data_IF_702533725156
#
_entry.id   IF_702533725156
#
_cell.length_a   1.000
_cell.length_b   1.000
_cell.length_c   1.000
_cell.angle_alpha   90.00
_cell.angle_beta   90.00
_cell.angle_gamma   90.00
#
_symmetry.space_group_name_H-M   'P 1'
#
loop_
_entity.id
_entity.type
_entity.pdbx_description
1 polymer ?
#
# COMPACT_ATOMS: atom_id res chain seq x y z
N UNK A 1 3.72 -3.08 15.62
CA UNK A 1 2.91 -3.02 14.34
C UNK A 1 3.83 -2.56 13.53
N UNK A 2 4.05 -1.87 12.66
CA UNK A 2 4.24 -1.01 12.09
C UNK A 2 6.11 -1.79 11.15
N UNK A 3 6.96 -2.29 12.04
CA UNK A 3 7.98 -2.88 11.51
C UNK A 3 7.79 -4.24 11.71
N UNK A 4 6.69 -4.94 12.25
CA UNK A 4 6.08 -6.57 12.31
C UNK A 4 5.28 -6.58 10.67
N UNK A 5 5.06 -5.85 10.37
CA UNK A 5 4.30 -5.62 9.23
C UNK A 5 5.67 -5.85 7.67
N UNK A 6 6.81 -4.76 8.61
CA UNK A 6 7.61 -5.10 7.19
C UNK A 6 8.35 -6.75 7.60
N UNK A 7 8.59 -7.40 8.55
CA UNK A 7 9.13 -7.88 8.96
C UNK A 7 8.40 -9.51 8.51
N UNK A 8 7.15 -9.55 9.02
CA UNK A 8 6.23 -10.63 8.78
C UNK A 8 5.26 -10.87 7.16
N UNK A 9 4.90 -9.43 7.14
CA UNK A 9 3.84 -9.49 5.25
C UNK A 9 4.64 -8.83 4.31
N UNK A 10 6.31 -8.42 4.41
CA UNK A 10 6.87 -7.84 3.18
C UNK A 10 6.13 -6.73 2.94
N UNK A 11 5.53 -5.80 3.85
CA UNK A 11 4.80 -4.11 3.62
C UNK A 11 5.95 -3.15 3.22
N UNK A 12 5.47 -2.30 2.63
CA UNK A 12 6.59 -1.24 2.46
C UNK A 12 5.64 -0.12 3.10
N UNK A 13 6.81 0.90 3.59
CA UNK A 13 6.14 1.98 4.01
C UNK A 13 5.35 3.24 2.95
N UNK A 14 4.19 3.72 3.21
CA UNK A 14 3.53 4.03 2.99
C UNK A 14 3.50 5.80 3.15
N UNK A 15 4.40 6.11 3.93
CA UNK A 15 4.86 7.81 4.27
C UNK A 15 5.62 8.12 3.17
N UNK A 16 5.51 9.65 2.98
CA UNK A 16 6.88 10.23 1.73
C UNK A 16 7.65 11.63 1.81
N UNK A 17 8.25 11.78 1.58
CA UNK A 17 8.60 12.72 2.24
C UNK A 17 9.17 13.80 0.92
N UNK A 18 8.36 15.54 1.20
CA UNK A 18 9.12 15.90 -0.15
C UNK A 18 10.33 16.36 -0.14
N UNK A 19 10.93 16.88 1.12
CA UNK A 19 11.83 17.53 0.90
C UNK A 19 12.94 17.01 1.00
N UNK A 20 13.36 15.62 0.74
CA UNK A 20 14.59 14.55 0.73
C UNK A 20 14.17 14.20 -0.27
N UNK A 21 14.08 14.18 -1.90
CA UNK A 21 14.07 13.87 -2.98
C UNK A 21 15.30 13.94 -3.91
N UNK A 22 16.38 13.20 -3.14
CA UNK A 22 17.93 13.12 -3.65
C UNK A 22 18.26 11.89 -3.98
N UNK A 23 17.62 10.84 -4.07
CA UNK A 23 17.56 9.56 -5.10
C UNK A 23 16.46 8.79 -5.29
N UNK A 24 15.96 8.53 -6.49
CA UNK A 24 14.79 7.41 -6.86
C UNK A 24 15.05 6.30 -6.02
N UNK A 25 14.90 6.12 -5.01
CA UNK A 25 14.97 4.55 -4.30
C UNK A 25 13.87 3.81 -4.91
N UNK A 26 12.67 3.94 -5.78
CA UNK A 26 11.91 3.68 -6.28
C UNK A 26 11.69 3.77 -7.98
N UNK A 27 12.53 2.65 -8.91
CA UNK A 27 12.19 2.86 -10.06
C UNK A 27 10.84 2.79 -10.58
N UNK A 28 10.37 4.10 -11.19
CA UNK A 28 8.79 4.63 -11.56
C UNK A 28 8.54 3.50 -12.55
N UNK A 29 9.28 2.62 -13.34
CA UNK A 29 9.49 2.23 -14.42
C UNK A 29 8.79 0.35 -13.97
N UNK A 30 9.19 0.28 -13.14
CA UNK A 30 9.39 -0.90 -12.40
C UNK A 30 8.05 -1.22 -11.36
N UNK A 31 7.28 -2.47 -11.26
CA UNK A 31 6.55 -2.77 -9.91
C UNK A 31 7.32 -2.98 -8.83
N UNK A 32 6.86 -2.50 -7.68
CA UNK A 32 7.18 -3.02 -6.41
C UNK A 32 7.00 -4.54 -6.03
N UNK A 33 7.78 -4.78 -4.88
CA UNK A 33 7.50 -6.24 -4.63
C UNK A 33 6.92 -5.93 -3.18
N UNK A 34 6.92 -5.03 -3.00
CA UNK A 34 5.84 -4.53 -1.66
C UNK A 34 4.09 -4.44 -1.94
N UNK A 35 3.81 -5.59 -1.07
CA UNK A 35 2.23 -5.95 -1.83
C UNK A 35 0.76 -4.19 -1.24
N UNK A 36 1.62 -3.10 -0.87
CA UNK A 36 0.69 -2.40 -0.22
C UNK A 36 1.15 -1.28 -1.03
N UNK A 37 2.34 -1.46 -2.21
CA UNK A 37 2.79 -0.03 -2.90
C UNK A 37 2.62 -0.27 -4.56
N UNK A 38 2.39 0.60 -5.50
CA UNK A 38 2.70 0.29 -6.55
C UNK A 38 2.76 1.12 -7.69
N UNK A 39 3.52 1.09 -8.67
CA UNK A 39 4.13 2.08 -9.94
C UNK A 39 3.18 2.49 -10.86
N UNK A 40 2.16 1.96 -10.95
CA UNK A 40 0.37 1.46 -12.40
C UNK A 40 1.42 0.62 -13.37
N UNK A 41 2.85 0.16 -12.65
CA UNK A 41 3.20 -0.35 -14.40
C UNK A 41 2.40 -1.72 -14.36
N UNK A 42 1.97 -2.41 -13.13
CA UNK A 42 1.58 -3.61 -13.47
C UNK A 42 0.30 -3.54 -11.77
N UNK A 43 -0.49 -2.82 -12.16
CA UNK A 43 -1.50 -2.66 -10.91
C UNK A 43 -2.60 -3.85 -11.11
N UNK A 44 -2.85 -4.41 -11.64
CA UNK A 44 -3.60 -5.74 -11.92
C UNK A 44 -2.85 -6.31 -11.36
N UNK A 45 -1.58 -6.87 -11.09
CA UNK A 45 -0.95 -7.95 -9.65
C UNK A 45 -0.85 -7.55 -8.29
N UNK A 46 -1.44 -6.45 -8.30
CA UNK A 46 -1.67 -5.92 -6.62
C UNK A 46 -3.34 -5.97 -6.50
N UNK A 47 -3.48 -4.87 -5.48
CA UNK A 47 -4.92 -4.67 -4.88
C UNK A 47 -6.40 -4.33 -5.69
N UNK A 48 -6.39 -3.98 -6.99
CA UNK A 48 -7.30 -3.70 -8.06
C UNK A 48 -8.76 -4.53 -7.39
N UNK A 49 -8.26 -5.96 -7.34
CA UNK A 49 -9.36 -6.31 -7.19
C UNK A 49 -10.24 -6.21 -5.71
N UNK A 50 -9.28 -5.15 -4.80
CA UNK A 50 -9.87 -5.05 -3.72
C UNK A 50 -10.18 -3.55 -3.59
N UNK A 51 -9.98 -2.44 -4.85
CA UNK A 51 -10.44 -1.49 -4.96
C UNK A 51 -11.54 -0.84 -5.38
N UNK A 52 -12.26 0.23 -4.35
CA UNK A 52 -13.32 0.56 -4.51
C UNK A 52 -13.78 1.16 -5.76
N UNK A 53 -15.16 1.63 -6.49
CA UNK A 53 -15.30 2.07 -7.66
C UNK A 53 -14.62 3.57 -7.11
N UNK A 54 -13.75 4.34 -7.90
CA UNK A 54 -12.97 5.66 -7.47
C UNK A 54 -12.12 5.37 -8.87
N UNK A 55 -11.50 6.88 -8.85
CA UNK A 55 -10.74 6.93 -9.98
C UNK A 55 -9.27 6.79 -9.90
N UNK A 56 -8.20 6.16 -10.80
CA UNK A 56 -7.13 5.45 -10.73
C UNK A 56 -5.85 6.79 -11.62
N UNK A 57 -5.11 7.16 -11.01
CA UNK A 57 -4.62 7.30 -9.92
C UNK A 57 -5.75 7.78 -8.62
N UNK A 58 -6.14 7.79 -7.36
CA UNK A 58 -7.58 8.58 -7.16
C UNK A 58 -6.90 9.31 -6.29
N UNK A 59 -7.64 10.70 -6.48
CA UNK A 59 -7.15 12.16 -5.85
C UNK A 59 -7.20 12.30 -4.48
N UNK A 60 -6.33 13.26 -4.16
CA UNK A 60 -6.57 13.36 -2.67
C UNK A 60 -7.49 14.27 -2.57
N UNK A 61 -8.82 13.81 -2.10
CA UNK A 61 -9.64 14.45 -2.22
C UNK A 61 -10.57 13.34 -0.66
N UNK A 62 -11.27 14.74 -0.06
CA UNK A 62 -11.64 14.40 1.45
C UNK A 62 -12.89 13.07 1.28
N UNK A 63 -13.74 12.81 -0.23
CA UNK A 63 -14.49 12.29 -0.56
C UNK A 63 -14.02 10.82 -0.99
N UNK A 64 -12.47 10.91 -0.92
CA UNK A 64 -12.09 8.89 -0.95
C UNK A 64 -11.56 9.01 0.40
N UNK A 65 -10.93 9.76 1.42
CA UNK A 65 -10.05 9.28 2.23
C UNK A 65 -10.98 8.17 3.54
N UNK A 66 -12.05 7.30 3.11
CA UNK A 66 -11.98 6.12 3.84
C UNK A 66 -12.40 5.04 2.44
N UNK A 67 -11.99 5.55 1.56
CA UNK A 67 -11.77 4.18 0.08
C UNK A 67 -10.72 4.09 0.28
N UNK A 68 -10.79 2.66 -0.47
CA UNK A 68 -9.41 1.80 -0.91
C UNK A 68 -9.13 1.94 -2.51
N UNK A 69 -8.24 3.04 -2.85
CA UNK A 69 -7.77 3.26 -4.06
C UNK A 69 -6.61 3.35 -4.64
N UNK A 70 -5.73 4.36 -5.37
CA UNK A 70 -4.67 4.47 -5.27
C UNK A 70 -4.01 5.99 -5.35
N UNK A 71 -3.62 6.46 -3.65
CA UNK A 71 -3.25 7.56 -3.73
C UNK A 71 -1.85 7.94 -3.72
N UNK A 72 -1.41 8.96 -4.59
CA UNK A 72 0.08 9.41 -5.03
C UNK A 72 0.29 9.84 -3.12
N UNK A 73 2.40 9.13 -3.90
CA UNK A 73 2.80 9.06 -2.72
C UNK A 73 3.11 7.99 -1.68
N UNK A 74 4.07 7.54 -1.27
CA UNK A 74 4.53 6.04 -0.92
C UNK A 74 5.69 5.69 -1.03
N UNK A 75 6.46 4.91 -0.65
CA UNK A 75 7.59 4.32 -0.64
C UNK A 75 8.80 5.45 -0.54
N UNK A 76 8.72 6.40 0.32
CA UNK A 76 9.58 7.36 0.38
C UNK A 76 9.18 8.30 -0.81
N UNK A 77 8.27 8.10 -1.90
CA UNK A 77 8.41 9.06 -3.08
C UNK A 77 6.80 10.08 -2.85
N UNK A 78 7.67 11.04 -2.96
CA UNK A 78 5.98 11.91 -3.12
C UNK A 78 4.79 11.40 -4.73
N UNK A 79 5.70 11.12 -5.81
CA UNK A 79 5.03 11.07 -7.20
C UNK A 79 5.48 9.97 -7.31
N UNK A 80 4.46 9.14 -8.34
CA UNK A 80 4.65 7.85 -9.19
C UNK A 80 4.95 6.46 -8.16
N UNK A 81 4.69 6.68 -7.32
CA UNK A 81 4.45 5.46 -6.40
C UNK A 81 2.86 5.65 -5.59
N UNK A 82 2.17 4.84 -5.36
CA UNK A 82 1.00 4.74 -4.52
C UNK A 82 0.46 3.92 -3.54
N UNK A 83 0.15 4.14 -2.62
CA UNK A 83 -0.48 3.37 -1.72
C UNK A 83 -2.11 3.19 -1.72
N UNK A 84 -2.93 2.07 -0.75
CA UNK A 84 -4.07 2.15 -1.36
C UNK A 84 -4.66 2.93 -0.55
N UNK A 85 -4.72 3.37 0.77
CA UNK A 85 -5.75 4.04 1.75
C UNK A 85 -5.21 5.47 1.76
N UNK A 86 -5.74 6.22 2.63
CA UNK A 86 -5.22 7.87 2.84
C UNK A 86 -4.48 7.42 4.22
N UNK A 87 -5.17 6.72 4.82
CA UNK A 87 -4.23 6.75 6.52
C UNK A 87 -4.06 4.61 6.86
N UNK A 88 -2.72 4.47 7.35
CA UNK A 88 -2.12 3.04 7.54
C UNK A 88 -1.31 3.02 8.50
N UNK A 89 -1.11 1.67 9.53
CA UNK A 89 -0.06 1.81 10.60
C UNK A 89 1.37 1.84 9.50
N UNK A 90 1.46 1.86 8.06
CA UNK A 90 2.41 1.55 7.90
C UNK A 90 3.04 3.35 6.66
N UNK A 91 1.99 3.89 7.16
CA UNK A 91 2.26 5.24 6.41
C UNK A 91 2.43 6.50 7.97
N UNK A 92 1.67 5.88 9.31
CA UNK A 92 1.58 7.15 10.47
C UNK A 92 1.06 5.86 11.53
N UNK A 93 2.21 6.06 12.51
CA UNK A 93 2.16 5.32 14.00
C UNK A 93 0.50 5.33 14.07
N UNK A 94 0.29 6.66 14.51
CA UNK A 94 -1.08 7.18 15.11
C UNK A 94 -2.55 6.61 14.09
N UNK A 95 -2.32 6.15 13.35
CA UNK A 95 -2.92 5.40 12.49
C UNK A 95 -4.35 4.41 13.08
N UNK A 96 -4.20 3.54 14.21
CA UNK A 96 -5.13 2.77 14.78
C UNK A 96 -5.34 1.46 14.16
N UNK A 97 -5.08 1.54 13.00
CA UNK A 97 -4.97 -0.09 12.13
C UNK A 97 -3.69 -0.21 10.78
N UNK A 98 -4.13 -1.25 10.57
CA UNK A 98 -3.82 -1.52 8.71
C UNK A 98 -4.63 -1.00 7.96
N UNK A 99 -4.43 -0.82 6.69
CA UNK A 99 -5.30 -0.47 5.82
C UNK A 99 -6.01 -1.99 5.53
N UNK A 100 -7.12 -1.81 4.70
CA UNK A 100 -8.04 -3.54 4.08
C UNK A 100 -6.57 -4.23 3.28
N UNK A 101 -5.58 -3.32 2.48
CA UNK A 101 -4.97 -4.02 1.59
C UNK A 101 -3.62 -4.15 2.44
N UNK A 102 -3.36 -4.02 3.13
CA UNK A 102 -2.08 -4.11 4.48
C UNK A 102 -2.43 -5.12 5.05
N UNK A 103 -3.85 -5.59 5.71
CA UNK A 103 -4.69 -6.30 6.54
C UNK A 103 -4.77 -7.47 5.41
N UNK A 104 -5.36 -7.80 4.30
CA UNK A 104 -5.18 -8.94 3.36
C UNK A 104 -4.20 -9.00 3.27
N UNK A 105 -3.01 -8.44 2.97
CA UNK A 105 -1.45 -9.04 3.03
C UNK A 105 -0.83 -10.01 4.12
N UNK A 106 -1.29 -9.49 5.35
CA UNK A 106 -0.73 -10.34 6.49
C UNK A 106 -1.98 -11.37 6.43
N UNK A 107 -2.96 -11.30 6.30
CA UNK A 107 -3.98 -12.54 5.96
C UNK A 107 -3.29 -13.37 5.42
N UNK A 108 -2.83 -13.28 3.88
CA UNK A 108 -2.68 -14.01 3.30
C UNK A 108 -0.92 -14.93 3.42
N UNK A 109 0.06 -14.15 3.94
CA UNK A 109 1.00 -14.25 4.89
C UNK A 109 0.74 -15.68 6.03
N UNK A 110 -0.17 -15.15 6.60
CA UNK A 110 -0.78 -16.10 8.16
C UNK A 110 -0.91 -17.52 7.41
N UNK A 111 -1.84 -17.34 6.25
CA UNK A 111 -2.70 -18.50 5.45
C UNK A 111 -1.43 -19.35 4.79
N UNK A 112 -0.87 -18.88 4.06
CA UNK A 112 0.85 -19.41 3.40
C UNK A 112 1.44 -20.25 4.71
N UNK A 113 2.17 -19.54 5.74
CA UNK A 113 2.24 -20.11 6.78
C UNK A 113 2.08 -21.46 7.84
N UNK A 114 0.59 -21.50 8.19
CA UNK A 114 -0.85 -22.12 8.60
C UNK A 114 -1.47 -23.27 7.60
N UNK A 115 -1.34 -22.99 6.42
CA UNK A 115 -1.65 -24.12 5.44
C UNK A 115 -3.31 -24.10 5.69
N UNK A 116 -3.47 -22.85 6.04
CA UNK A 116 -5.28 -22.62 6.25
C UNK A 116 -6.09 -21.97 4.85
N UNK A 117 -6.82 -22.86 4.42
CA UNK A 117 -7.50 -22.28 3.12
C UNK A 117 -8.52 -21.56 3.81
N UNK A 118 -8.74 -20.08 3.60
CA UNK A 118 -10.16 -19.68 3.64
C UNK A 118 -11.20 -19.88 2.59
N UNK A 119 -12.41 -20.63 3.55
CA UNK A 119 -13.29 -20.90 2.32
C UNK A 119 -14.27 -19.72 2.66
N UNK A 120 -14.44 -18.89 1.33
CA UNK A 120 -15.81 -17.68 1.42
C UNK A 120 -16.99 -18.85 1.46
#
# INVERSE_FOLDING_TARGET
MHEFGHAFAGLGDEYYDSEVAYEDFTPKTIEPIAPNLTTLVNFEAKWKHLADDVPIPTPDDKRYRNKTGAFEGGGYESKGVYRPEYNCYMKALNAGKFCKVCSDAIEKTIQYYCNQKITD
#
